data_IF_578138282259
#
_entry.id   IF_578138282259
#
_cell.length_a   1.000
_cell.length_b   1.000
_cell.length_c   1.000
_cell.angle_alpha   90.00
_cell.angle_beta   90.00
_cell.angle_gamma   90.00
#
_symmetry.space_group_name_H-M   'P 1'
#
loop_
_entity.id
_entity.type
_entity.pdbx_description
1 polymer ?
#
# COMPACT_ATOMS: atom_id res chain seq x y z
N UNK A 1 13.08 -4.15 19.35
CA UNK A 1 12.59 -2.71 19.14
C UNK A 1 13.45 -1.83 18.12
N UNK A 2 13.42 -1.97 16.77
CA UNK A 2 14.37 -1.21 16.20
C UNK A 2 14.35 0.25 15.82
N UNK A 3 15.36 0.61 15.43
CA UNK A 3 15.71 2.26 15.58
C UNK A 3 14.57 2.26 14.54
N UNK A 4 13.95 3.18 15.22
CA UNK A 4 12.47 4.26 14.28
C UNK A 4 13.35 4.88 12.90
N UNK A 5 14.35 4.96 12.85
CA UNK A 5 15.09 5.70 11.95
C UNK A 5 15.37 4.75 10.55
N UNK A 6 15.11 3.51 10.64
CA UNK A 6 16.02 2.49 9.76
C UNK A 6 15.25 1.17 9.64
N UNK A 7 13.65 1.39 10.34
CA UNK A 7 12.57 0.24 10.45
C UNK A 7 11.55 0.94 9.33
N UNK A 8 11.61 -0.07 8.28
CA UNK A 8 10.55 0.50 6.87
C UNK A 8 9.69 -0.13 7.08
N UNK A 9 8.25 -0.09 6.98
CA UNK A 9 6.96 -0.15 7.29
C UNK A 9 6.14 -0.40 5.82
N UNK A 10 4.90 -1.08 5.50
CA UNK A 10 4.38 -0.87 4.38
C UNK A 10 3.11 -1.32 4.28
N UNK A 11 1.97 -0.14 4.05
CA UNK A 11 0.91 -0.04 4.48
C UNK A 11 0.05 -0.52 2.92
N UNK A 12 -0.79 -2.22 3.45
CA UNK A 12 -1.27 -2.28 1.95
C UNK A 12 -2.97 -2.27 2.33
N UNK A 13 -3.74 -2.20 1.44
CA UNK A 13 -5.09 -2.73 1.51
C UNK A 13 -5.24 -3.98 1.27
N UNK A 14 -6.22 -4.60 2.51
CA UNK A 14 -6.63 -6.03 2.29
C UNK A 14 -7.19 -6.79 1.21
N UNK A 15 -8.04 -5.65 0.28
CA UNK A 15 -8.81 -5.34 -0.71
C UNK A 15 -7.99 -6.13 -1.95
N UNK A 16 -6.87 -5.93 -1.97
CA UNK A 16 -6.01 -5.87 -3.30
C UNK A 16 -4.79 -7.24 -3.10
N UNK A 17 -6.10 -8.29 -3.48
CA UNK A 17 -5.64 -9.96 -3.34
C UNK A 17 -4.22 -10.38 -3.87
N UNK A 18 -3.75 -9.57 -4.92
CA UNK A 18 -2.85 -9.68 -6.25
C UNK A 18 -1.59 -8.93 -6.23
N UNK A 19 -1.72 -8.53 -5.29
CA UNK A 19 0.00 -7.94 -5.04
C UNK A 19 0.87 -8.69 -5.18
N UNK A 20 2.30 -8.45 -6.11
CA UNK A 20 3.15 -9.55 -6.21
C UNK A 20 4.55 -9.08 -5.45
N UNK A 21 5.68 -10.48 -5.72
CA UNK A 21 6.83 -9.52 -5.12
C UNK A 21 7.77 -8.66 -5.75
N UNK A 22 7.34 -8.66 -6.93
CA UNK A 22 8.21 -7.38 -7.32
C UNK A 22 7.85 -5.94 -7.21
N UNK A 23 6.86 -5.67 -6.76
CA UNK A 23 6.46 -4.38 -6.54
C UNK A 23 6.80 -4.42 -4.47
N UNK A 24 6.45 -5.14 -4.09
CA UNK A 24 7.62 -5.19 -2.74
C UNK A 24 8.84 -4.98 -2.58
N UNK A 25 9.17 -5.96 -3.49
CA UNK A 25 11.06 -5.80 -3.63
C UNK A 25 11.10 -4.14 -4.34
N UNK A 26 10.54 -3.31 -5.42
CA UNK A 26 10.77 -2.48 -5.44
C UNK A 26 10.66 -1.33 -4.33
N UNK A 27 9.43 -1.34 -3.67
CA UNK A 27 9.27 -0.49 -3.01
C UNK A 27 10.40 -0.60 -1.61
N UNK A 28 10.58 -1.58 -1.00
CA UNK A 28 12.12 -1.56 -0.50
C UNK A 28 12.95 -1.60 -0.91
N UNK A 29 13.78 -1.30 -2.13
CA UNK A 29 14.88 -1.09 -2.91
C UNK A 29 14.64 0.45 -2.99
N UNK A 30 13.82 1.42 -3.27
CA UNK A 30 13.56 2.41 -3.18
C UNK A 30 13.24 3.29 -2.14
N UNK A 31 13.06 2.34 -1.13
CA UNK A 31 13.35 2.85 0.50
C UNK A 31 14.78 3.43 1.27
N UNK A 32 16.28 2.52 -0.12
CA UNK A 32 17.10 3.08 0.29
C UNK A 32 17.56 4.80 0.11
N UNK A 33 17.02 4.90 -0.70
CA UNK A 33 17.22 6.07 -0.92
C UNK A 33 16.11 7.57 -0.68
N UNK A 34 14.73 6.99 -0.86
CA UNK A 34 14.02 7.71 -0.12
C UNK A 34 12.72 7.18 1.14
N UNK A 35 12.31 8.34 1.77
CA UNK A 35 11.63 7.99 3.16
C UNK A 35 10.29 7.70 3.16
N UNK A 36 10.12 7.97 1.92
CA UNK A 36 8.37 7.81 1.25
C UNK A 36 7.73 7.57 0.10
N UNK A 37 7.75 6.17 0.20
CA UNK A 37 7.28 5.15 -1.60
C UNK A 37 5.90 5.49 -1.74
N UNK A 38 5.58 5.39 -2.93
CA UNK A 38 4.03 5.02 -3.29
C UNK A 38 3.93 4.02 -4.44
N UNK A 39 3.04 3.21 -4.88
CA UNK A 39 3.17 2.16 -5.86
C UNK A 39 2.02 3.06 -6.82
N UNK A 40 2.40 3.19 -8.25
CA UNK A 40 1.28 3.55 -9.22
C UNK A 40 1.64 3.19 -10.57
N UNK A 41 0.49 3.36 -11.24
CA UNK A 41 0.48 2.83 -12.56
C UNK A 41 0.14 3.78 -13.48
N UNK A 42 0.19 3.80 -14.74
CA UNK A 42 -0.41 5.14 -15.75
C UNK A 42 -1.87 4.66 -15.83
N UNK A 43 -2.31 6.28 -15.66
CA UNK A 43 -4.19 6.46 -16.10
C UNK A 43 -3.94 5.79 -17.64
N UNK A 44 -4.89 4.69 -18.00
CA UNK A 44 -5.36 4.61 -18.86
C UNK A 44 -6.59 5.56 -20.00
N UNK A 45 -7.37 6.28 -18.60
CA UNK A 45 -8.37 7.17 -19.16
C UNK A 45 -7.93 8.64 -18.92
N UNK A 46 -8.28 9.39 -19.39
CA UNK A 46 -8.01 10.91 -19.50
C UNK A 46 -9.08 11.57 -17.88
N UNK A 47 -7.82 11.78 -17.51
CA UNK A 47 -8.82 12.63 -15.75
C UNK A 47 -9.80 13.81 -16.07
N UNK A 48 -10.04 13.92 -15.64
CA UNK A 48 -11.25 15.20 -15.98
C UNK A 48 -10.79 15.80 -13.96
N UNK A 49 -10.85 17.39 -14.23
CA UNK A 49 -11.59 17.85 -12.38
C UNK A 49 -12.56 18.75 -12.73
N UNK A 50 -13.43 18.96 -12.34
CA UNK A 50 -15.05 19.09 -12.69
C UNK A 50 -14.99 20.38 -10.97
N UNK A 51 -15.76 21.19 -11.84
CA UNK A 51 -16.29 22.35 -10.72
C UNK A 51 -17.31 21.15 -9.92
N UNK A 52 -18.37 22.22 -9.29
CA UNK A 52 -19.28 21.63 -8.51
C UNK A 52 -20.63 21.45 -9.00
N UNK A 53 -21.06 22.18 -9.70
CA UNK A 53 -21.62 22.36 -10.91
C UNK A 53 -21.79 21.54 -12.10
N UNK A 54 -20.44 20.41 -12.17
CA UNK A 54 -20.56 19.65 -12.74
C UNK A 54 -19.40 19.58 -14.40
N UNK A 55 -19.35 21.00 -14.46
CA UNK A 55 -18.51 21.70 -15.75
C UNK A 55 -17.07 21.34 -15.79
N UNK A 56 -16.64 21.15 -16.14
CA UNK A 56 -14.87 20.51 -16.43
C UNK A 56 -14.28 21.53 -16.66
N UNK A 57 -13.63 21.75 -15.25
CA UNK A 57 -12.33 22.90 -15.07
C UNK A 57 -11.45 22.95 -15.62
N UNK A 58 -10.89 21.62 -15.68
CA UNK A 58 -9.55 20.98 -15.81
C UNK A 58 -9.28 20.17 -17.06
N UNK A 59 -8.14 19.16 -17.51
CA UNK A 59 -7.63 18.56 -18.34
C UNK A 59 -6.37 18.30 -18.10
N UNK A 60 -5.83 17.26 -17.14
CA UNK A 60 -4.50 17.65 -16.70
C UNK A 60 -3.93 16.88 -18.09
N UNK A 61 -2.28 16.72 -18.24
CA UNK A 61 -2.19 16.50 -19.20
C UNK A 61 -1.48 14.42 -18.70
N UNK A 62 -1.98 13.46 -19.18
CA UNK A 62 -2.20 12.10 -18.56
C UNK A 62 -0.87 11.70 -19.08
N UNK A 63 0.46 12.06 -19.57
CA UNK A 63 1.50 11.66 -19.53
C UNK A 63 2.09 11.75 -17.91
N UNK A 64 1.50 13.14 -17.08
CA UNK A 64 2.12 13.08 -15.49
C UNK A 64 1.06 12.56 -14.45
N UNK A 65 -0.08 12.12 -15.30
CA UNK A 65 -1.05 11.20 -14.40
C UNK A 65 -0.87 9.98 -13.63
N UNK A 66 -1.17 9.42 -12.50
CA UNK A 66 -0.78 7.72 -12.46
C UNK A 66 -1.95 7.78 -11.22
N UNK A 67 -2.24 6.30 -11.71
CA UNK A 67 -3.16 5.76 -10.43
C UNK A 67 -2.75 5.35 -9.17
N UNK A 68 -2.44 5.92 -7.96
CA UNK A 68 -2.00 5.29 -6.74
C UNK A 68 -2.51 3.73 -6.36
N UNK A 69 -1.63 2.94 -5.97
CA UNK A 69 -2.24 1.45 -5.64
C UNK A 69 -1.91 1.42 -4.05
N UNK A 70 -1.55 0.59 -3.87
CA UNK A 70 -0.79 -0.38 -2.11
C UNK A 70 -0.05 -1.04 -2.82
N UNK A 71 1.05 -1.64 -1.96
CA UNK A 71 1.61 -1.06 -0.78
C UNK A 71 2.23 0.65 -1.09
N UNK A 72 1.87 1.06 0.22
CA UNK A 72 2.21 2.57 0.53
C UNK A 72 3.52 2.28 1.64
N UNK A 73 5.29 2.47 0.70
CA UNK A 73 6.19 2.52 1.91
C UNK A 73 6.71 3.25 2.15
N UNK A 74 7.57 3.52 3.98
CA UNK A 74 7.83 4.30 4.51
C UNK A 74 9.10 4.08 5.05
N UNK A 75 10.28 4.83 5.89
CA UNK A 75 10.53 4.80 6.85
C UNK A 75 10.04 5.14 8.04
N UNK A 76 9.68 4.42 9.39
CA UNK A 76 8.29 4.58 10.39
C UNK A 76 8.29 5.76 10.95
N UNK A 77 9.97 6.10 11.17
CA UNK A 77 9.90 8.07 11.74
C UNK A 77 9.56 8.69 10.83
N UNK A 78 9.44 8.83 9.77
CA UNK A 78 8.84 9.64 8.43
C UNK A 78 7.13 9.70 8.69
N UNK A 79 6.89 8.41 8.42
CA UNK A 79 5.00 8.17 8.76
C UNK A 79 4.68 8.56 10.20
N UNK A 80 5.14 8.01 11.23
CA UNK A 80 4.94 8.60 12.37
C UNK A 80 4.89 9.82 12.46
N UNK A 81 6.38 10.61 12.16
CA UNK A 81 6.53 12.27 12.25
C UNK A 81 5.16 13.28 11.55
N UNK A 82 4.76 12.26 10.41
CA UNK A 82 3.50 12.97 9.42
C UNK A 82 2.42 12.48 10.17
N UNK A 83 1.91 11.66 10.75
CA UNK A 83 0.41 11.95 11.30
C UNK A 83 0.72 12.47 12.74
N UNK A 84 1.99 12.60 13.05
CA UNK A 84 1.98 13.47 14.75
C UNK A 84 1.20 14.86 14.20
N UNK A 85 2.03 15.12 13.43
CA UNK A 85 1.95 16.89 12.54
C UNK A 85 0.48 17.27 12.30
N UNK A 86 -0.18 15.96 11.59
CA UNK A 86 -1.38 15.93 11.58
C UNK A 86 -2.78 16.13 12.26
N UNK A 87 -1.87 15.23 13.44
CA UNK A 87 -3.31 15.29 14.50
C UNK A 87 -3.03 16.41 15.10
N UNK A 88 -1.57 17.57 15.49
CA UNK A 88 -1.37 18.70 16.01
C UNK A 88 -2.07 19.90 15.44
N UNK A 89 -2.34 19.57 13.87
CA UNK A 89 -3.04 20.48 12.80
C UNK A 89 -4.52 20.14 12.92
N UNK A 90 -4.85 19.60 13.76
CA UNK A 90 -6.17 18.81 13.86
C UNK A 90 -6.74 18.49 12.17
N UNK A 91 -5.75 17.89 11.88
CA UNK A 91 -5.96 17.35 10.26
C UNK A 91 -6.35 16.37 9.62
N UNK A 92 -7.61 15.91 9.92
CA UNK A 92 -7.85 13.96 9.85
C UNK A 92 -8.18 13.93 8.78
N UNK A 93 -8.57 14.26 7.52
CA UNK A 93 -8.87 14.04 5.91
C UNK A 93 -7.96 13.85 4.98
N UNK A 94 -7.42 13.15 4.83
CA UNK A 94 -6.59 12.55 3.45
C UNK A 94 -7.07 11.44 2.41
N UNK A 95 -6.66 11.33 1.21
CA UNK A 95 -7.26 10.32 0.96
C UNK A 95 -5.77 9.45 0.57
N UNK A 96 -5.06 9.28 1.31
CA UNK A 96 -3.87 8.15 1.61
C UNK A 96 -2.88 8.65 2.51
N UNK A 97 -1.96 7.42 2.54
CA UNK A 97 -0.58 8.26 3.94
C UNK A 97 0.38 8.86 2.85
N UNK A 98 0.67 8.30 1.83
CA UNK A 98 1.06 9.51 0.85
C UNK A 98 0.99 11.08 1.01
N UNK A 99 -0.78 11.18 0.84
CA UNK A 99 -0.65 12.25 0.87
C UNK A 99 -1.19 12.53 2.63
N UNK A 100 -0.56 12.23 3.45
CA UNK A 100 -0.63 12.71 4.58
C UNK A 100 0.86 13.43 4.85
N UNK A 101 1.58 12.48 4.03
CA UNK A 101 3.17 12.74 4.12
C UNK A 101 3.89 13.78 3.11
N UNK A 102 3.17 14.14 2.34
CA UNK A 102 3.10 14.85 1.04
C UNK A 102 2.40 16.31 2.12
N UNK A 103 1.64 15.98 2.69
CA UNK A 103 0.33 17.42 3.11
C UNK A 103 1.38 18.13 4.76
N UNK A 104 1.64 17.25 5.53
CA UNK A 104 2.77 17.45 6.44
C UNK A 104 4.43 17.81 6.37
N UNK A 105 4.72 17.29 5.72
CA UNK A 105 6.50 16.86 5.45
C UNK A 105 6.28 17.39 3.92
N UNK A 106 6.30 18.44 3.85
CA UNK A 106 6.40 18.79 2.21
C UNK A 106 8.07 19.13 2.02
N UNK A 107 9.06 18.93 2.33
CA UNK A 107 10.87 18.76 2.27
C UNK A 107 10.72 17.05 1.90
N UNK A 108 9.59 16.11 2.23
CA UNK A 108 10.30 14.92 1.97
C UNK A 108 9.73 14.48 0.49
N UNK A 109 10.63 13.81 -0.27
CA UNK A 109 10.16 13.66 -1.75
C UNK A 109 9.62 11.77 -1.62
N UNK A 110 8.04 12.04 -1.69
CA UNK A 110 7.85 10.68 -2.16
C UNK A 110 8.34 10.18 -4.03
N UNK A 111 8.94 8.95 -3.79
CA UNK A 111 9.33 8.42 -4.73
C UNK A 111 7.58 7.70 -5.35
N UNK A 112 8.25 7.82 -6.42
CA UNK A 112 6.91 6.60 -7.16
C UNK A 112 7.78 4.92 -7.74
N UNK A 113 6.97 3.71 -7.20
CA UNK A 113 7.70 2.77 -8.16
C UNK A 113 6.30 2.07 -8.85
N UNK A 114 6.30 1.44 -9.87
CA UNK A 114 5.78 0.73 -11.01
C UNK A 114 4.83 -0.40 -10.37
N UNK A 115 4.13 -0.36 -10.13
CA UNK A 115 2.59 -1.49 -9.86
C UNK A 115 2.80 -2.18 -10.82
N UNK A 116 0.99 -2.74 -11.03
CA UNK A 116 0.80 -3.89 -12.11
C UNK A 116 -1.09 -3.81 -12.38
N UNK A 117 -1.29 -3.35 -13.20
CA UNK A 117 -2.94 -3.74 -13.92
C UNK A 117 -3.10 -5.00 -12.82
N UNK A 118 -2.72 -6.14 -12.45
CA UNK A 118 -3.39 -7.01 -11.70
C UNK A 118 -3.20 -6.84 -10.50
N UNK A 119 -2.90 -5.77 -9.53
CA UNK A 119 -2.99 -5.31 -8.28
C UNK A 119 -4.12 -4.80 -7.97
N UNK A 120 -5.35 -4.54 -8.60
CA UNK A 120 -6.51 -3.84 -8.53
C UNK A 120 -7.15 -4.36 -7.19
N UNK A 121 -7.87 -3.41 -7.12
CA UNK A 121 -8.83 -2.45 -5.60
C UNK A 121 -9.92 -3.70 -5.74
N UNK A 122 -10.43 -4.52 -4.95
CA UNK A 122 -11.91 -5.19 -4.68
C UNK A 122 -12.57 -4.13 -3.95
N UNK A 123 -13.27 -3.67 -4.97
CA UNK A 123 -14.39 -2.59 -4.06
C UNK A 123 -15.92 -2.65 -4.71
N UNK A 124 -15.93 -3.04 -5.88
CA UNK A 124 -17.11 -3.78 -6.71
C UNK A 124 -17.59 -5.28 -6.71
N UNK A 125 -18.63 -5.76 -6.87
CA UNK A 125 -18.81 -7.32 -7.08
C UNK A 125 -18.48 -7.32 -8.64
N UNK A 126 -17.83 -6.82 -9.39
CA UNK A 126 -17.89 -6.78 -10.67
C UNK A 126 -15.88 -7.34 -10.57
N UNK A 127 -15.03 -6.91 -9.43
CA UNK A 127 -13.65 -6.76 -9.59
C UNK A 127 -13.44 -8.33 -8.77
N UNK A 128 -14.29 -8.83 -8.09
CA UNK A 128 -14.26 -10.09 -7.75
C UNK A 128 -14.44 -11.26 -8.78
N UNK A 129 -14.82 -10.99 -10.28
CA UNK A 129 -14.84 -11.77 -11.40
C UNK A 129 -13.64 -11.36 -12.10
N UNK A 130 -13.04 -9.98 -11.87
CA UNK A 130 -11.54 -10.19 -12.74
C UNK A 130 -10.44 -10.60 -11.55
N UNK A 131 -10.82 -10.24 -10.55
CA UNK A 131 -9.34 -11.28 -9.20
C UNK A 131 -9.56 -12.55 -9.37
N UNK A 132 -10.88 -13.04 -9.52
CA UNK A 132 -10.75 -14.61 -10.09
C UNK A 132 -10.18 -15.10 -11.37
N UNK A 133 -10.60 -14.57 -12.13
CA UNK A 133 -10.02 -14.61 -13.39
C UNK A 133 -8.00 -14.33 -13.54
N UNK A 134 -7.42 -13.42 -12.95
CA UNK A 134 -6.22 -13.63 -12.48
C UNK A 134 -5.84 -14.25 -11.80
N UNK A 135 -6.41 -14.32 -10.76
CA UNK A 135 -6.06 -15.85 -10.06
C UNK A 135 -6.43 -17.20 -11.20
N UNK A 136 -7.12 -17.28 -11.67
CA UNK A 136 -7.09 -18.56 -12.49
C UNK A 136 -5.59 -18.42 -13.38
N UNK A 137 -5.18 -17.16 -14.59
CA UNK A 137 -4.30 -17.46 -15.13
C UNK A 137 -2.78 -17.03 -14.01
N UNK A 138 -3.27 -16.93 -12.93
CA UNK A 138 -1.18 -17.35 -12.42
C UNK A 138 -0.91 -18.77 -12.10
N UNK A 139 -2.41 -19.21 -12.45
CA UNK A 139 -1.91 -21.14 -12.25
C UNK A 139 -0.99 -21.39 -13.59
N UNK A 140 -0.78 -20.43 -14.39
CA UNK A 140 -0.25 -20.95 -15.37
C UNK A 140 1.29 -20.21 -15.40
N UNK A 141 1.59 -19.30 -14.63
CA UNK A 141 2.95 -18.85 -14.30
C UNK A 141 2.85 -19.65 -13.13
N UNK A 142 4.38 -20.53 -13.39
CA UNK A 142 5.12 -21.93 -12.59
C UNK A 142 5.38 -20.38 -11.48
N UNK A 143 4.99 -21.19 -10.31
CA UNK A 143 5.40 -20.59 -8.90
C UNK A 143 7.16 -21.45 -9.47
N UNK A 144 8.25 -21.32 -9.80
CA UNK A 144 9.46 -21.71 -9.72
C UNK A 144 8.99 -22.37 -8.05
N UNK A 145 9.10 -23.87 -7.83
CA UNK A 145 9.03 -24.68 -6.50
C UNK A 145 10.86 -24.13 -6.33
N UNK A 146 11.16 -23.45 -6.04
CA UNK A 146 11.90 -22.35 -5.28
C UNK A 146 12.79 -21.26 -4.74
N UNK A 147 11.53 -20.52 -5.58
CA UNK A 147 11.81 -18.98 -4.95
C UNK A 147 11.26 -19.42 -3.75
N UNK A 148 12.52 -19.09 -2.73
CA UNK A 148 12.22 -19.41 -0.81
C UNK A 148 11.46 -18.12 -0.28
N UNK A 149 10.60 -18.15 -0.03
CA UNK A 149 9.53 -16.44 0.92
C UNK A 149 11.06 -16.77 1.60
N UNK A 150 12.50 -16.96 1.61
CA UNK A 150 13.18 -16.68 2.86
C UNK A 150 13.57 -14.93 3.07
N UNK A 151 13.07 -14.34 2.29
CA UNK A 151 13.20 -12.74 2.08
C UNK A 151 12.30 -11.81 3.72
N UNK A 152 11.61 -12.67 4.00
CA UNK A 152 10.75 -12.62 4.82
C UNK A 152 11.32 -13.40 6.56
N UNK A 153 12.03 -13.77 6.62
CA UNK A 153 12.74 -14.25 7.52
C UNK A 153 13.43 -13.36 8.16
N UNK A 154 12.63 -13.09 9.57
CA UNK A 154 13.20 -12.09 10.79
C UNK A 154 12.76 -10.39 9.56
N UNK A 155 11.57 -10.49 9.11
CA UNK A 155 11.47 -9.49 8.56
C UNK A 155 10.13 -8.64 9.72
N UNK A 156 9.83 -7.96 10.02
CA UNK A 156 8.45 -6.95 10.78
C UNK A 156 7.96 -7.13 10.00
N UNK A 157 6.71 -6.96 9.47
CA UNK A 157 4.80 -7.08 9.62
C UNK A 157 3.75 -6.44 10.08
N UNK A 158 3.28 -5.33 9.48
CA UNK A 158 2.19 -4.88 10.53
C UNK A 158 0.98 -5.42 9.21
N UNK A 159 0.02 -5.79 9.76
CA UNK A 159 -1.00 -6.26 8.40
C UNK A 159 -2.34 -5.81 9.17
N UNK A 160 -2.71 -4.48 8.86
CA UNK A 160 -4.07 -4.07 9.04
C UNK A 160 -5.31 -4.97 8.53
N UNK A 161 -6.19 -5.23 9.34
CA UNK A 161 -7.18 -5.83 8.95
C UNK A 161 -7.24 -7.66 8.75
N UNK A 162 -5.72 -8.24 9.86
CA UNK A 162 -5.22 -8.98 9.72
C UNK A 162 -6.18 -10.28 10.47
N UNK A 163 -7.31 -10.33 10.58
CA UNK A 163 -8.15 -11.22 11.83
C UNK A 163 -8.92 -12.29 11.13
N UNK A 164 -9.27 -12.14 9.70
CA UNK A 164 -9.98 -12.92 8.90
C UNK A 164 -10.05 -12.84 7.66
N UNK A 165 -9.92 -13.62 7.29
CA UNK A 165 -9.85 -13.71 5.19
C UNK A 165 -8.68 -13.26 4.30
N UNK A 166 -8.33 -13.05 3.45
CA UNK A 166 -6.67 -12.23 3.19
C UNK A 166 -6.00 -12.17 4.18
N UNK A 167 -6.24 -11.13 4.85
CA UNK A 167 -5.24 -10.34 6.06
C UNK A 167 -4.59 -11.92 7.20
N UNK A 168 -5.34 -12.78 7.29
CA UNK A 168 -5.44 -13.94 8.14
C UNK A 168 -4.58 -15.07 7.37
N UNK A 169 -4.61 -14.93 6.52
CA UNK A 169 -4.03 -15.60 5.27
C UNK A 169 -2.63 -15.59 5.20
N UNK A 170 -2.47 -13.80 4.90
CA UNK A 170 -1.07 -13.34 4.72
C UNK A 170 -0.43 -13.74 5.62
N UNK A 171 -0.85 -13.83 7.26
CA UNK A 171 -0.64 -13.41 8.40
C UNK A 171 0.19 -15.00 8.88
N UNK A 172 -0.31 -16.47 8.19
CA UNK A 172 0.08 -17.23 8.38
C UNK A 172 1.07 -17.51 7.28
N UNK A 173 0.80 -17.00 6.22
CA UNK A 173 2.53 -17.44 4.92
C UNK A 173 3.45 -16.93 5.35
N UNK A 174 3.18 -15.47 6.16
CA UNK A 174 4.04 -14.48 6.51
C UNK A 174 5.02 -15.25 7.82
N UNK A 175 4.42 -15.39 8.94
CA UNK A 175 4.87 -16.72 9.93
C UNK A 175 5.38 -17.60 9.58
N UNK A 176 4.95 -18.74 8.53
CA UNK A 176 5.51 -19.94 8.24
C UNK A 176 7.08 -19.92 7.72
N UNK A 177 7.44 -18.24 6.90
CA UNK A 177 8.53 -18.22 6.57
C UNK A 177 9.55 -16.82 7.70
N UNK A 178 9.13 -16.81 8.62
CA UNK A 178 10.09 -16.73 9.74
C UNK A 178 9.76 -15.23 9.78
N UNK A 179 8.77 -14.55 9.66
CA UNK A 179 8.48 -12.84 9.76
C UNK A 179 7.84 -13.15 10.92
N UNK A 180 7.85 -11.95 11.54
CA UNK A 180 7.20 -11.22 12.86
C UNK A 180 6.07 -10.45 12.40
N UNK A 181 4.82 -10.92 12.83
CA UNK A 181 3.61 -10.26 12.34
C UNK A 181 3.28 -9.81 13.32
N UNK A 182 2.59 -8.56 12.82
CA UNK A 182 2.02 -7.87 13.72
C UNK A 182 0.41 -7.86 13.45
N UNK A 183 -0.68 -7.88 13.59
CA UNK A 183 -1.87 -7.48 13.25
C UNK A 183 -2.97 -6.76 14.41
N UNK A 184 -3.52 -5.79 13.33
CA UNK A 184 -4.23 -4.46 13.89
C UNK A 184 -5.48 -4.20 13.65
N UNK A 185 -7.16 -4.48 14.74
CA UNK A 185 -8.00 -4.45 14.08
C UNK A 185 -8.78 -4.38 14.98
N UNK A 186 -10.16 -4.14 14.64
CA UNK A 186 -11.15 -3.75 15.71
C UNK A 186 -11.33 -4.69 16.40
N UNK A 187 -11.51 -5.89 15.92
CA UNK A 187 -11.70 -7.45 17.28
C UNK A 187 -10.55 -7.66 17.38
N UNK A 188 -9.47 -7.39 17.23
CA UNK A 188 -8.17 -7.76 18.10
C UNK A 188 -6.81 -6.91 19.02
N UNK A 189 -6.83 -5.67 18.61
CA UNK A 189 -6.47 -4.38 19.64
C UNK A 189 -7.08 -3.44 19.46
N UNK A 190 -8.41 -3.35 19.39
CA UNK A 190 -9.47 -1.96 18.84
C UNK A 190 -9.22 -0.69 18.40
N UNK A 191 -7.90 -1.44 17.88
CA UNK A 191 -7.36 -0.20 16.53
C UNK A 191 -8.61 -0.10 15.59
N UNK A 192 -9.52 1.17 15.64
CA UNK A 192 -10.18 1.51 14.92
C UNK A 192 -9.49 2.99 14.16
N UNK A 193 -8.95 2.23 12.75
CA UNK A 193 -8.19 3.30 11.72
C UNK A 193 -9.09 4.45 10.85
N UNK A 194 -10.46 3.94 11.56
CA UNK A 194 -11.11 5.66 11.40
C UNK A 194 -11.12 6.25 12.64
N UNK A 195 -10.93 6.62 13.49
CA UNK A 195 -10.93 7.10 14.73
C UNK A 195 -9.17 7.42 15.19
N UNK A 196 -8.07 7.11 14.03
CA UNK A 196 -6.51 7.70 13.82
C UNK A 196 -6.28 9.13 13.06
#
# INVERSE_FOLDING_TARGET
RGNDATCKVLFHDAVRPLVNHQIISNCLTALQDFDAVDVVISSADTLVEVYDDGCISNIPNRSFMRRGQTPQAFTLGTIQLAYSKALEMNRKTFTCDCGVVRAMLPQVRVATVEGNERNIKVTHPVDLFIAEKFLQSAHDIPFKNGDSLNFLKDKNIVIFGGSSGIGLEMKNIALVHGANVEIASRSYNQVDICNL
#
